data_IF_375176242356
#
_entry.id   IF_375176242356
#
_cell.length_a   1.000
_cell.length_b   1.000
_cell.length_c   1.000
_cell.angle_alpha   90.00
_cell.angle_beta   90.00
_cell.angle_gamma   90.00
#
_symmetry.space_group_name_H-M   'P 1'
#
loop_
_entity.id
_entity.type
_entity.pdbx_description
1 polymer ?
#
# COMPACT_ATOMS: atom_id res chain seq x y z
N UNK A 1 -29.05 19.86 22.98
CA UNK A 1 -29.31 18.83 22.54
C UNK A 1 -28.99 18.49 21.44
N UNK A 2 -28.59 19.28 20.71
CA UNK A 2 -27.93 19.18 19.16
C UNK A 2 -26.66 18.57 18.93
N UNK A 3 -25.68 19.14 19.99
CA UNK A 3 -24.18 19.46 20.67
C UNK A 3 -23.71 18.03 20.59
N UNK A 4 -24.85 17.05 21.38
CA UNK A 4 -24.33 16.03 21.86
C UNK A 4 -24.67 14.57 20.93
N UNK A 5 -25.72 15.11 19.91
CA UNK A 5 -26.36 13.95 18.88
C UNK A 5 -24.63 14.22 17.84
N UNK A 6 -24.26 15.60 17.39
CA UNK A 6 -23.10 16.17 16.46
C UNK A 6 -21.61 15.41 17.28
N UNK A 7 -21.59 15.16 18.47
CA UNK A 7 -20.22 14.60 19.01
C UNK A 7 -20.43 13.02 19.43
N UNK A 8 -21.80 12.40 19.48
CA UNK A 8 -21.84 10.97 19.13
C UNK A 8 -21.78 10.85 17.40
N UNK A 9 -21.91 11.29 16.67
CA UNK A 9 -21.47 10.95 14.80
C UNK A 9 -20.11 11.60 14.80
N UNK A 10 -19.53 12.26 15.15
CA UNK A 10 -18.26 12.68 15.08
C UNK A 10 -17.08 11.19 15.85
N UNK A 11 -17.69 10.61 16.85
CA UNK A 11 -17.07 9.45 17.57
C UNK A 11 -17.36 8.27 17.61
N UNK A 12 -17.92 8.19 15.98
CA UNK A 12 -17.78 6.82 15.37
C UNK A 12 -16.85 6.47 14.17
N UNK A 13 -15.96 5.97 14.29
CA UNK A 13 -14.74 5.89 13.40
C UNK A 13 -15.77 5.41 11.86
N UNK A 14 -16.66 5.00 11.53
CA UNK A 14 -17.22 4.82 10.09
C UNK A 14 -17.42 5.78 9.35
N UNK A 15 -18.03 6.95 10.15
CA UNK A 15 -18.01 8.15 9.88
C UNK A 15 -17.04 9.24 9.74
N UNK A 16 -16.20 9.27 10.27
CA UNK A 16 -14.98 9.85 10.57
C UNK A 16 -14.42 8.88 9.05
N UNK A 17 -14.53 7.80 8.49
CA UNK A 17 -13.63 7.01 7.53
C UNK A 17 -15.03 7.20 6.27
N UNK A 18 -16.41 7.58 6.66
CA UNK A 18 -17.15 8.07 5.02
C UNK A 18 -16.87 9.50 4.71
N UNK A 19 -16.36 10.40 5.83
CA UNK A 19 -16.00 12.01 5.77
C UNK A 19 -14.40 12.02 4.84
N UNK A 20 -14.09 11.39 5.47
CA UNK A 20 -12.51 11.24 4.69
C UNK A 20 -12.73 10.75 3.10
N UNK A 21 -13.28 9.35 3.03
CA UNK A 21 -13.42 9.33 1.44
C UNK A 21 -14.25 9.80 0.77
N UNK A 22 -15.52 10.58 1.08
CA UNK A 22 -15.81 12.01 0.22
C UNK A 22 -14.92 13.28 0.48
N UNK A 23 -14.47 13.79 1.50
CA UNK A 23 -13.60 14.66 1.15
C UNK A 23 -12.84 14.26 0.21
N UNK A 24 -11.59 13.46 0.24
CA UNK A 24 -10.46 12.68 -0.66
C UNK A 24 -11.67 12.57 -2.07
N UNK A 25 -12.66 12.59 -2.41
CA UNK A 25 -13.51 12.39 -3.45
C UNK A 25 -14.15 13.28 -4.05
N UNK A 26 -14.48 14.80 -3.37
CA UNK A 26 -14.46 15.35 -3.92
C UNK A 26 -12.91 16.45 -4.49
N UNK A 27 -12.32 16.61 -3.51
CA UNK A 27 -10.73 16.62 -3.45
C UNK A 27 -10.31 16.81 -4.86
N UNK A 28 -10.23 15.50 -5.39
CA UNK A 28 -9.74 14.74 -6.25
C UNK A 28 -11.11 15.06 -7.37
N UNK A 29 -12.29 15.67 -7.11
CA UNK A 29 -12.97 16.42 -8.26
C UNK A 29 -12.74 18.08 -8.62
N UNK A 30 -12.22 18.81 -7.64
CA UNK A 30 -11.35 19.84 -7.98
C UNK A 30 -9.99 19.99 -8.80
N UNK A 31 -9.81 18.97 -9.56
CA UNK A 31 -8.93 19.16 -10.82
C UNK A 31 -7.11 19.44 -10.55
N UNK A 32 -6.94 19.60 -8.96
CA UNK A 32 -5.76 19.69 -8.82
C UNK A 32 -4.70 18.27 -8.60
N UNK A 33 -4.25 18.51 -10.24
CA UNK A 33 -3.17 17.40 -10.43
C UNK A 33 -2.12 16.31 -9.37
N UNK A 34 -1.69 17.55 -8.74
CA UNK A 34 -0.92 16.77 -7.60
C UNK A 34 -1.81 16.10 -6.77
N UNK A 35 -3.42 16.18 -5.67
CA UNK A 35 -3.99 15.76 -5.37
C UNK A 35 -4.75 14.35 -6.11
N UNK A 36 -4.62 14.38 -7.57
CA UNK A 36 -5.42 13.63 -8.30
C UNK A 36 -4.29 12.32 -7.95
N UNK A 37 -2.65 12.68 -8.50
CA UNK A 37 -2.11 11.38 -8.34
C UNK A 37 -1.83 10.89 -7.40
N UNK A 38 -1.67 11.75 -5.82
CA UNK A 38 -1.75 11.59 -4.38
C UNK A 38 -3.12 10.41 -4.23
N UNK A 39 -4.06 10.29 -4.49
CA UNK A 39 -5.22 9.42 -4.40
C UNK A 39 -4.86 8.45 -5.43
N UNK A 40 -4.07 8.36 -6.45
CA UNK A 40 -3.78 7.26 -6.97
C UNK A 40 -2.91 6.39 -6.22
N UNK A 41 -2.17 7.34 -5.45
CA UNK A 41 -0.97 6.47 -4.78
C UNK A 41 -1.19 5.62 -3.69
N UNK A 42 -2.87 6.53 -3.07
CA UNK A 42 -3.11 5.91 -2.00
C UNK A 42 -3.92 4.42 -2.15
N UNK A 43 -4.25 4.40 -3.39
CA UNK A 43 -5.12 2.83 -4.03
C UNK A 43 -3.68 2.47 -3.72
N UNK A 44 -2.67 2.42 -4.86
CA UNK A 44 -1.67 1.44 -4.68
C UNK A 44 -1.24 1.22 -3.20
N UNK A 45 -0.74 1.80 -2.34
CA UNK A 45 -0.70 1.47 -1.32
C UNK A 45 -1.67 0.35 -0.34
N UNK A 46 -2.51 0.85 -0.84
CA UNK A 46 -4.24 -0.37 -0.20
C UNK A 46 -3.67 -1.42 -0.91
N UNK A 47 -3.80 -1.27 -2.43
CA UNK A 47 -3.28 -2.51 -2.96
C UNK A 47 -2.26 -3.57 -2.21
N UNK A 48 -0.95 -2.64 -2.07
CA UNK A 48 0.27 -3.41 -1.40
C UNK A 48 0.02 -3.96 -0.47
N UNK A 49 -0.94 -3.37 0.53
CA UNK A 49 -1.76 -3.73 2.05
C UNK A 49 -2.25 -5.13 1.75
N UNK A 50 -3.24 -5.35 0.42
CA UNK A 50 -4.22 -6.17 0.56
C UNK A 50 -3.15 -7.65 0.04
N UNK A 51 -2.13 -7.15 -0.67
CA UNK A 51 -0.89 -8.51 -0.91
C UNK A 51 -0.46 -8.76 0.02
N UNK A 52 0.21 -7.92 1.27
CA UNK A 52 0.55 -8.18 2.54
C UNK A 52 -0.31 -9.27 2.93
N UNK A 53 -1.92 -8.50 3.12
CA UNK A 53 -2.40 -9.84 3.95
C UNK A 53 -2.27 -11.03 3.12
N UNK A 54 -2.73 -11.03 1.97
CA UNK A 54 -2.31 -12.59 1.14
C UNK A 54 -1.16 -13.18 1.61
N UNK A 55 -0.01 -12.46 1.40
CA UNK A 55 1.38 -13.12 2.19
C UNK A 55 1.14 -13.96 3.76
N UNK A 56 0.48 -12.91 4.39
CA UNK A 56 0.58 -13.22 5.72
C UNK A 56 -0.44 -14.18 5.97
N UNK A 57 -1.55 -14.61 5.59
CA UNK A 57 -2.75 -15.70 5.74
C UNK A 57 -2.11 -16.78 4.66
N UNK A 58 -1.21 -16.75 4.05
CA UNK A 58 -0.38 -17.74 3.29
C UNK A 58 0.46 -18.09 3.99
N UNK A 59 1.32 -17.48 5.00
CA UNK A 59 2.38 -18.23 5.78
C UNK A 59 1.64 -18.99 7.25
N UNK A 60 0.64 -18.33 7.42
CA UNK A 60 -0.31 -18.93 8.78
C UNK A 60 -0.56 -20.61 7.98
N UNK A 61 -0.98 -20.22 6.98
CA UNK A 61 -1.81 -21.38 6.63
C UNK A 61 -0.64 -22.91 6.54
N UNK A 62 0.71 -22.30 6.13
CA UNK A 62 2.15 -23.16 6.17
C UNK A 62 2.07 -23.71 7.67
N UNK A 63 2.14 -22.72 8.59
CA UNK A 63 2.59 -22.86 10.08
C UNK A 63 1.46 -23.43 10.61
N UNK A 64 0.18 -23.63 10.60
CA UNK A 64 -0.60 -24.44 10.99
C UNK A 64 -1.04 -25.91 9.73
N UNK A 65 -0.05 -26.15 9.14
CA UNK A 65 0.38 -28.00 8.53
C UNK A 65 -0.37 -27.77 7.31
N UNK A 66 -0.71 -26.88 6.68
CA UNK A 66 -1.40 -26.98 5.05
C UNK A 66 -0.35 -27.22 4.11
N UNK A 67 -0.35 -28.38 3.27
CA UNK A 67 0.48 -28.10 2.23
C UNK A 67 0.67 -27.37 0.89
N UNK A 68 1.41 -26.31 1.09
CA UNK A 68 2.35 -25.62 0.10
C UNK A 68 1.53 -26.01 -1.41
N UNK A 69 1.51 -27.15 -1.72
CA UNK A 69 1.58 -27.30 -3.19
C UNK A 69 -0.46 -27.18 -3.62
N UNK A 70 -1.30 -27.80 -2.49
CA UNK A 70 -2.97 -27.13 -2.00
C UNK A 70 -3.00 -26.35 -2.08
N UNK A 71 -3.07 -25.21 -1.02
CA UNK A 71 -3.11 -23.81 -1.30
C UNK A 71 -3.61 -23.34 -2.33
N UNK A 72 -4.89 -23.06 -2.84
CA UNK A 72 -5.49 -22.20 -4.10
C UNK A 72 -5.61 -20.90 -3.20
N UNK A 73 -5.66 -19.73 -3.75
CA UNK A 73 -5.46 -18.38 -4.21
C UNK A 73 -6.92 -17.88 -3.13
N UNK A 74 -7.93 -19.06 -3.21
CA UNK A 74 -9.77 -18.33 -2.72
C UNK A 74 -9.19 -18.99 -1.05
N UNK A 75 -8.21 -20.38 -0.85
CA UNK A 75 -8.03 -20.29 0.22
C UNK A 75 -7.51 -19.63 1.45
N UNK A 76 -6.28 -18.62 0.59
CA UNK A 76 -5.44 -17.73 1.03
C UNK A 76 -6.64 -16.74 1.33
N UNK A 77 -7.11 -16.06 0.35
CA UNK A 77 -8.49 -14.68 1.02
C UNK A 77 -9.87 -15.83 2.34
N UNK A 78 -9.67 -16.91 2.04
CA UNK A 78 -10.37 -17.72 3.26
C UNK A 78 -10.27 -17.41 4.47
N UNK A 79 -8.72 -17.55 4.76
CA UNK A 79 -7.82 -17.74 5.64
C UNK A 79 -7.38 -16.51 6.52
N UNK A 80 -8.03 -15.20 5.61
CA UNK A 80 -7.64 -13.90 5.89
C UNK A 80 -8.43 -13.40 7.70
N UNK A 81 -9.61 -13.67 7.40
CA UNK A 81 -10.93 -13.44 8.74
C UNK A 81 -10.27 -14.41 9.87
N UNK A 82 -9.41 -15.58 9.74
CA UNK A 82 -8.94 -16.64 10.83
C UNK A 82 -8.02 -16.44 11.27
N UNK A 83 -6.66 -15.65 10.60
CA UNK A 83 -5.62 -15.31 10.62
C UNK A 83 -5.57 -13.79 11.84
N UNK A 84 -7.14 -13.01 11.40
CA UNK A 84 -7.30 -12.12 12.06
C UNK A 84 -7.61 -12.75 13.95
N UNK A 85 -8.51 -13.40 13.72
CA UNK A 85 -8.97 -13.95 14.99
C UNK A 85 -7.73 -14.85 15.57
N UNK A 86 -6.81 -15.27 15.26
CA UNK A 86 -5.31 -15.63 15.82
C UNK A 86 -4.54 -14.31 16.21
N UNK A 87 -4.77 -13.36 16.08
CA UNK A 87 -3.96 -11.93 15.94
C UNK A 87 -2.50 -12.12 15.49
N UNK A 88 -2.75 -12.81 14.38
CA UNK A 88 -1.46 -12.92 13.46
C UNK A 88 -1.42 -11.93 12.47
N UNK A 89 -2.17 -11.22 12.00
CA UNK A 89 -2.23 -9.47 11.18
C UNK A 89 -2.47 -8.82 12.69
N UNK A 90 -1.20 -8.36 13.07
CA UNK A 90 -1.79 -7.40 14.23
C UNK A 90 -1.19 -6.17 13.41
N UNK A 91 -2.51 -5.09 13.91
CA UNK A 91 -2.74 -3.79 13.25
C UNK A 91 -1.24 -3.13 13.32
N UNK A 92 -0.81 -2.99 14.78
CA UNK A 92 0.65 -2.84 14.96
C UNK A 92 1.74 -2.53 13.63
N UNK A 93 2.15 -3.82 13.65
CA UNK A 93 3.06 -4.51 12.65
C UNK A 93 2.58 -3.96 10.98
N UNK A 94 1.49 -3.65 10.97
CA UNK A 94 0.90 -3.32 9.51
C UNK A 94 0.90 -1.89 9.34
N UNK A 95 0.38 -1.00 10.68
CA UNK A 95 0.35 0.45 10.47
C UNK A 95 1.31 0.98 10.54
N UNK A 96 2.71 0.77 11.03
CA UNK A 96 3.61 1.66 10.84
C UNK A 96 4.26 1.61 9.67
N UNK A 97 4.60 0.36 8.74
CA UNK A 97 4.80 0.37 7.27
C UNK A 97 4.15 1.10 6.67
N UNK A 98 2.69 1.41 7.02
CA UNK A 98 1.60 2.14 5.93
C UNK A 98 1.79 3.42 6.38
N UNK A 99 2.03 3.63 7.63
CA UNK A 99 1.86 5.31 8.19
C UNK A 99 3.65 5.82 7.57
N UNK A 100 4.47 5.06 7.68
CA UNK A 100 5.73 5.30 6.85
C UNK A 100 5.88 5.73 5.64
N UNK A 101 5.07 4.86 4.55
CA UNK A 101 4.90 4.81 2.97
C UNK A 101 4.18 6.03 3.05
N UNK A 102 2.50 6.41 3.16
CA UNK A 102 1.61 7.12 3.40
C UNK A 102 2.75 8.79 3.75
N UNK A 103 3.22 8.86 4.69
CA UNK A 103 4.44 9.90 5.09
C UNK A 103 5.46 10.66 3.88
N UNK A 104 6.17 9.01 3.56
CA UNK A 104 7.37 9.03 2.86
C UNK A 104 6.46 10.12 1.40
N UNK A 105 5.17 9.85 0.86
CA UNK A 105 4.81 10.29 -0.44
C UNK A 105 4.20 11.36 0.09
N UNK A 106 3.78 11.88 0.87
CA UNK A 106 3.11 13.28 1.04
C UNK A 106 4.57 14.39 1.14
N UNK A 107 5.80 13.63 1.75
CA UNK A 107 6.52 15.01 2.17
C UNK A 107 7.59 14.62 0.22
N UNK A 108 7.99 13.98 0.06
CA UNK A 108 8.36 14.01 -1.41
C UNK A 108 7.32 14.24 -2.44
N UNK A 109 6.25 14.31 -2.07
CA UNK A 109 5.49 14.76 -3.39
C UNK A 109 5.18 16.36 -3.24
N UNK A 110 5.53 16.44 -1.73
CA UNK A 110 5.19 18.31 -1.48
C UNK A 110 6.63 18.93 -1.43
N UNK A 111 7.70 18.32 -0.77
CA UNK A 111 9.12 19.00 -1.84
C UNK A 111 9.46 18.92 -3.15
N UNK A 112 8.77 17.94 -3.76
CA UNK A 112 9.20 17.96 -5.23
C UNK A 112 8.01 19.23 -6.11
N UNK A 113 6.82 19.12 -5.56
CA UNK A 113 6.01 20.33 -6.09
C UNK A 113 6.37 21.51 -5.66
N UNK A 114 7.03 21.83 -4.18
CA UNK A 114 7.46 22.83 -3.76
C UNK A 114 8.74 23.72 -4.70
N UNK A 115 9.88 22.79 -5.24
CA UNK A 115 10.68 22.96 -6.26
C UNK A 115 10.51 23.36 -7.38
N UNK A 116 9.62 22.82 -8.60
CA UNK A 116 8.73 22.66 -9.05
C UNK A 116 8.12 23.86 -9.16
N UNK A 117 7.31 24.42 -8.19
CA UNK A 117 7.10 25.73 -8.41
C UNK A 117 7.95 26.90 -8.50
N UNK A 118 9.35 26.38 -7.15
CA UNK A 118 10.34 27.48 -7.52
C UNK A 118 11.32 27.77 -8.88
N UNK A 119 11.42 26.15 -9.59
CA UNK A 119 11.97 26.50 -10.82
C UNK A 119 11.07 26.67 -12.29
N UNK A 120 9.48 26.41 -11.65
CA UNK A 120 8.93 26.59 -12.84
C UNK A 120 8.65 25.49 -14.35
N UNK A 121 9.37 24.44 -13.95
CA UNK A 121 9.17 23.25 -14.86
C UNK A 121 8.62 22.13 -13.74
N UNK A 122 7.77 21.38 -14.33
CA UNK A 122 7.17 20.24 -13.27
C UNK A 122 8.21 18.63 -13.20
N UNK A 123 9.45 18.90 -13.54
CA UNK A 123 10.39 17.74 -13.57
C UNK A 123 10.13 16.73 -12.28
N UNK A 124 11.01 17.84 -11.00
CA UNK A 124 11.13 17.02 -9.57
C UNK A 124 9.87 15.96 -9.44
N UNK A 125 8.60 16.72 -9.34
CA UNK A 125 7.31 15.91 -9.52
C UNK A 125 7.17 14.61 -9.76
N UNK A 126 7.37 14.65 -11.24
CA UNK A 126 7.82 13.63 -12.64
C UNK A 126 8.79 12.32 -11.90
N UNK A 127 9.81 13.18 -11.45
CA UNK A 127 10.73 11.68 -11.16
C UNK A 127 10.32 11.66 -9.49
N UNK A 128 9.59 11.99 -8.59
CA UNK A 128 9.31 11.84 -7.88
C UNK A 128 8.02 10.76 -7.66
N UNK A 129 6.83 11.20 -8.58
CA UNK A 129 6.00 9.86 -9.01
C UNK A 129 6.82 8.28 -9.60
N UNK A 130 7.31 8.68 -10.90
CA UNK A 130 8.11 7.34 -11.40
C UNK A 130 9.29 6.53 -9.96
N UNK A 131 9.85 7.33 -9.55
CA UNK A 131 10.26 6.63 -8.01
C UNK A 131 9.54 6.21 -7.15
N UNK A 132 8.59 6.50 -6.62
CA UNK A 132 7.67 6.28 -5.73
C UNK A 132 6.84 5.16 -6.29
N UNK A 133 6.12 5.28 -7.33
CA UNK A 133 5.83 4.54 -8.24
C UNK A 133 6.34 2.99 -8.35
N UNK A 134 7.53 2.69 -9.20
CA UNK A 134 8.65 1.86 -8.70
C UNK A 134 8.58 0.88 -7.63
N UNK A 135 8.64 1.98 -6.34
CA UNK A 135 9.33 1.51 -5.39
C UNK A 135 7.37 0.59 -4.59
N UNK A 136 6.45 1.09 -4.59
CA UNK A 136 5.69 0.12 -4.50
C UNK A 136 4.81 -1.09 -5.51
N UNK A 137 5.76 -0.76 -7.12
CA UNK A 137 5.47 -2.05 -7.38
C UNK A 137 6.53 -3.22 -7.12
N UNK A 138 7.68 -3.03 -7.04
CA UNK A 138 8.25 -3.74 -6.06
C UNK A 138 8.13 -4.40 -4.97
N UNK A 139 7.73 -3.85 -3.82
CA UNK A 139 6.99 -3.79 -2.44
C UNK A 139 5.77 -4.48 -2.62
N UNK A 140 4.89 -4.62 -3.72
CA UNK A 140 3.65 -5.47 -4.30
C UNK A 140 3.94 -7.16 -4.48
N UNK A 141 5.39 -6.71 -5.75
CA UNK A 141 6.28 -8.03 -6.34
C UNK A 141 6.40 -8.94 -4.75
N UNK A 142 7.49 -7.91 -4.12
CA UNK A 142 7.72 -8.91 -2.79
C UNK A 142 6.36 -9.38 -1.88
N UNK A 143 5.34 -8.98 -1.47
CA UNK A 143 4.26 -9.35 -0.79
C UNK A 143 3.89 -10.67 -1.71
N UNK A 144 3.83 -10.90 -2.95
CA UNK A 144 3.39 -11.65 -3.78
C UNK A 144 4.43 -12.82 -4.17
N UNK A 145 5.46 -12.65 -3.82
CA UNK A 145 6.66 -13.83 -3.78
C UNK A 145 5.96 -14.21 -2.61
N UNK A 146 6.53 -13.86 -1.33
CA UNK A 146 6.35 -14.36 0.16
C UNK A 146 5.00 -15.12 0.14
N UNK A 147 3.65 -14.76 -0.88
CA UNK A 147 2.60 -15.04 -0.61
C UNK A 147 2.82 -16.47 -1.53
N UNK A 148 3.67 -16.99 -1.98
CA UNK A 148 4.12 -18.41 -2.22
C UNK A 148 3.63 -18.36 -4.17
N UNK A 149 4.06 -17.21 -4.42
CA UNK A 149 3.76 -17.02 -6.37
C UNK A 149 5.26 -17.17 -6.87
N UNK A 150 5.46 -18.66 -7.24
CA UNK A 150 6.88 -19.35 -7.95
C UNK A 150 7.55 -18.46 -8.73
N UNK A 151 5.88 -17.71 -9.48
CA UNK A 151 6.74 -16.80 -10.70
C UNK A 151 7.33 -15.58 -10.71
N UNK A 152 6.81 -14.98 -8.95
CA UNK A 152 7.66 -13.41 -8.89
C UNK A 152 8.66 -14.07 -8.54
N UNK A 153 8.88 -14.89 -7.69
CA UNK A 153 9.96 -15.35 -7.06
C UNK A 153 11.02 -15.44 -8.59
N UNK A 154 10.93 -16.31 -9.23
CA UNK A 154 11.93 -16.31 -10.71
C UNK A 154 12.07 -14.68 -11.42
N UNK A 155 10.65 -13.90 -11.37
CA UNK A 155 10.98 -12.97 -11.73
C UNK A 155 12.07 -12.24 -10.76
N UNK A 156 11.74 -11.39 -9.84
CA UNK A 156 12.71 -10.99 -8.88
C UNK A 156 14.21 -11.62 -8.66
N UNK A 157 14.23 -12.85 -8.47
CA UNK A 157 15.89 -12.94 -8.78
C UNK A 157 16.24 -12.51 -9.96
N UNK A 158 15.24 -12.98 -11.30
CA UNK A 158 16.18 -12.81 -12.81
C UNK A 158 16.34 -10.77 -12.06
N UNK A 159 15.87 -10.17 -12.21
CA UNK A 159 15.98 -9.12 -12.25
C UNK A 159 17.34 -8.01 -11.04
N UNK A 160 16.94 -9.06 -9.84
CA UNK A 160 18.69 -8.53 -9.26
C UNK A 160 19.70 -8.85 -9.57
N UNK A 161 19.74 -10.13 -10.09
CA UNK A 161 20.74 -10.99 -10.83
C UNK A 161 21.30 -10.26 -12.16
N UNK A 162 20.40 -9.69 -12.91
CA UNK A 162 20.76 -8.47 -14.15
C UNK A 162 21.26 -6.94 -13.54
N UNK A 163 20.78 -6.49 -12.78
CA UNK A 163 20.96 -5.41 -11.50
C UNK A 163 22.22 -5.73 -11.05
N UNK A 164 22.71 -6.43 -10.67
CA UNK A 164 24.27 -7.10 -9.95
C UNK A 164 25.04 -6.81 -10.96
N UNK A 165 24.85 -7.32 -12.17
CA UNK A 165 25.70 -7.58 -13.20
C UNK A 165 26.17 -6.72 -13.87
N UNK A 166 25.19 -5.87 -13.69
CA UNK A 166 24.81 -4.06 -14.56
C UNK A 166 26.30 -3.11 -13.49
N UNK A 167 25.52 -3.49 -12.25
CA UNK A 167 26.25 -2.87 -10.76
C UNK A 167 28.02 -3.06 -10.77
N UNK A 168 28.11 -4.46 -10.91
CA UNK A 168 29.53 -4.95 -10.50
C UNK A 168 30.26 -5.39 -11.88
N UNK A 169 29.98 -4.78 -12.64
CA UNK A 169 30.67 -4.37 -13.90
C UNK A 169 31.32 -3.56 -14.35
#
# INVERSE_FOLDING_TARGET
MVSSACVALIDKWYLKGAFAVLGGWAMWLVCLRPVQIGGLFLLLVILDLLTKWTALAYQYLIEDGADPERISMLDKWLAIPAAWGKKIIVSRHMRKPFCDKIMTYFIATFAAWLTDQFTGTPMLMKFAWLYLSGAEFLSILENMRDGGNTAMEKFLTLVESKLKNRMGG
#
